data_IF_470041154947
#
_entry.id   IF_470041154947
#
_cell.length_a   1.000
_cell.length_b   1.000
_cell.length_c   1.000
_cell.angle_alpha   90.00
_cell.angle_beta   90.00
_cell.angle_gamma   90.00
#
_symmetry.space_group_name_H-M   'P 1'
#
loop_
_entity.id
_entity.type
_entity.pdbx_description
1 polymer ?
#
# COMPACT_ATOMS: atom_id res chain seq x y z
N UNK A 1 13.19 17.09 8.96
CA UNK A 1 12.52 16.91 7.83
C UNK A 1 11.84 16.22 6.87
N UNK A 2 10.48 16.13 6.96
CA UNK A 2 9.63 15.64 5.91
C UNK A 2 9.89 15.05 4.80
N UNK A 3 9.68 14.02 4.55
CA UNK A 3 9.97 13.55 3.03
C UNK A 3 8.55 13.96 2.66
N UNK A 4 8.64 14.90 1.23
CA UNK A 4 7.92 15.79 0.29
C UNK A 4 6.60 15.03 -0.02
N UNK A 5 7.22 13.84 -0.73
CA UNK A 5 6.44 12.87 -1.74
C UNK A 5 6.83 11.66 -1.42
N UNK A 6 6.33 10.94 -1.11
CA UNK A 6 6.53 9.52 -0.91
C UNK A 6 5.20 8.23 -1.94
N UNK A 7 5.83 7.35 -2.44
CA UNK A 7 5.17 6.65 -3.17
C UNK A 7 4.90 4.93 -2.57
N UNK A 8 3.70 5.03 -2.52
CA UNK A 8 3.80 2.91 -2.23
C UNK A 8 3.09 2.16 -3.28
N UNK A 9 4.25 1.16 -3.12
CA UNK A 9 3.80 0.46 -4.05
C UNK A 9 3.94 -1.21 -3.01
N UNK A 10 3.01 -1.77 -3.59
CA UNK A 10 2.31 -2.80 -2.22
C UNK A 10 2.43 -4.33 -3.35
N UNK A 11 2.85 -5.43 -2.78
CA UNK A 11 2.71 -6.51 -3.54
C UNK A 11 1.48 -7.17 -2.92
N UNK A 12 0.24 -6.84 -3.79
CA UNK A 12 -1.25 -7.72 -3.24
C UNK A 12 -1.18 -9.08 -3.22
N UNK A 13 0.21 -10.10 -3.62
CA UNK A 13 -0.06 -11.31 -3.59
C UNK A 13 0.40 -11.80 -2.12
N UNK A 14 1.35 -10.92 -1.37
CA UNK A 14 2.28 -10.97 -0.46
C UNK A 14 1.21 -10.41 0.47
N UNK A 15 0.91 -9.32 0.46
CA UNK A 15 0.56 -8.65 1.46
C UNK A 15 -0.67 -8.60 1.73
N UNK A 16 -1.20 -8.78 3.23
CA UNK A 16 -2.73 -8.89 3.50
C UNK A 16 -3.40 -7.62 3.54
N UNK A 17 -4.37 -7.62 3.09
CA UNK A 17 -5.12 -6.86 2.56
C UNK A 17 -5.75 -5.74 4.34
N UNK A 18 -5.79 -6.70 5.09
CA UNK A 18 -6.47 -6.19 6.59
C UNK A 18 -5.47 -5.09 7.30
N UNK A 19 -3.96 -4.77 6.77
CA UNK A 19 -2.85 -4.49 7.35
C UNK A 19 -2.57 -3.24 6.50
N UNK A 20 -2.64 -2.93 5.41
CA UNK A 20 -2.81 -2.44 4.29
C UNK A 20 -2.91 -0.68 5.26
N UNK A 21 -4.39 -0.73 5.12
CA UNK A 21 -4.81 0.48 6.07
C UNK A 21 -3.95 1.20 7.38
N UNK A 22 -3.61 0.67 8.28
CA UNK A 22 -2.35 0.96 9.04
C UNK A 22 -1.10 1.32 8.96
N UNK A 23 -0.52 0.67 8.08
CA UNK A 23 0.95 0.53 6.96
C UNK A 23 0.56 2.14 6.52
N UNK A 24 -0.42 2.58 6.03
CA UNK A 24 -0.46 3.88 5.24
C UNK A 24 -0.34 5.12 5.90
N UNK A 25 -1.47 4.59 6.78
CA UNK A 25 -1.72 5.68 8.47
C UNK A 25 0.14 6.26 8.74
N UNK A 26 0.73 4.83 8.82
CA UNK A 26 2.10 5.00 9.91
C UNK A 26 3.11 5.90 8.77
N UNK A 27 3.03 5.74 7.19
CA UNK A 27 3.03 6.38 6.07
C UNK A 27 3.28 7.37 6.03
N UNK A 28 2.02 7.74 6.64
CA UNK A 28 1.48 9.13 6.39
C UNK A 28 2.26 10.18 7.19
N UNK A 29 2.65 9.60 8.39
CA UNK A 29 3.30 10.31 9.77
C UNK A 29 4.75 10.73 9.07
N UNK A 30 5.50 10.50 7.76
CA UNK A 30 6.48 10.98 7.20
C UNK A 30 6.62 11.79 6.39
N UNK A 31 5.02 11.98 5.74
CA UNK A 31 5.25 12.17 4.83
C UNK A 31 3.47 12.31 4.05
N UNK A 32 3.82 12.98 2.60
CA UNK A 32 2.38 13.24 2.06
C UNK A 32 2.65 12.11 0.87
N UNK A 33 1.90 10.64 1.20
CA UNK A 33 1.69 9.78 -0.18
C UNK A 33 0.64 10.38 -1.26
N UNK A 34 1.70 10.27 -2.22
CA UNK A 34 1.15 11.23 -3.45
C UNK A 34 0.80 10.00 -4.95
N UNK A 35 1.13 8.35 -4.07
CA UNK A 35 1.01 7.38 -5.45
C UNK A 35 0.49 6.70 -4.39
N UNK A 36 -0.10 5.33 -4.62
CA UNK A 36 -0.44 4.07 -3.53
C UNK A 36 -0.87 3.44 -5.05
N UNK A 37 0.01 1.87 -5.28
CA UNK A 37 -0.18 0.93 -6.05
C UNK A 37 -0.44 -0.52 -5.54
N UNK A 38 -0.85 -1.19 -6.13
CA UNK A 38 -0.90 -2.15 -5.40
C UNK A 38 -1.09 -3.62 -6.76
N UNK A 39 -0.12 -4.28 -6.87
CA UNK A 39 0.96 -5.73 -7.75
C UNK A 39 0.15 -7.09 -7.46
N UNK A 40 -0.32 -7.48 -8.42
CA UNK A 40 -0.40 -9.01 -8.18
C UNK A 40 -1.54 -9.80 -9.19
N UNK A 41 -1.47 -10.96 -8.95
CA UNK A 41 -2.37 -11.98 -9.92
C UNK A 41 -3.57 -11.46 -10.07
N UNK A 42 -4.06 -11.09 -10.62
CA UNK A 42 -6.02 -10.48 -10.22
C UNK A 42 -6.70 -11.88 -11.11
N UNK A 43 -5.79 -12.84 -11.71
CA UNK A 43 -6.51 -14.49 -11.92
C UNK A 43 -6.58 -15.02 -11.19
N UNK A 44 -6.00 -14.93 -9.71
CA UNK A 44 -6.56 -15.67 -8.50
C UNK A 44 -7.40 -15.07 -7.89
N UNK A 45 -8.71 -15.79 -7.85
CA UNK A 45 -10.30 -15.70 -7.12
C UNK A 45 -9.96 -15.45 -5.32
N UNK A 46 -8.82 -15.07 -4.74
CA UNK A 46 -8.30 -14.90 -3.52
C UNK A 46 -8.07 -12.85 -3.40
N UNK A 47 -8.65 -12.72 -4.39
CA UNK A 47 -8.45 -10.55 -4.35
C UNK A 47 -9.66 -10.43 -3.92
N UNK A 48 -10.49 -11.16 -3.88
CA UNK A 48 -11.90 -11.04 -3.06
C UNK A 48 -11.65 -10.33 -2.10
N UNK A 49 -11.37 -9.25 -1.80
CA UNK A 49 -11.13 -8.46 -0.48
C UNK A 49 -12.25 -7.40 -0.27
#
# INVERSE_FOLDING_TARGET
MMLNNIAVLIDGDNASSKNIGAILNKISEFGTITLKKIYGDWSQTNLSG
#
